data_IF_761952826260
#
_entry.id   IF_761952826260
#
_cell.length_a   1.000
_cell.length_b   1.000
_cell.length_c   1.000
_cell.angle_alpha   90.00
_cell.angle_beta   90.00
_cell.angle_gamma   90.00
#
_symmetry.space_group_name_H-M   'P 1'
#
loop_
_entity.id
_entity.type
_entity.pdbx_description
1 polymer ?
#
# COMPACT_ATOMS: atom_id res chain seq x y z
N UNK A 1 -8.12 36.20 0.21
CA UNK A 1 -7.34 35.51 -0.30
C UNK A 1 -6.95 34.16 0.36
N UNK A 2 -7.58 33.37 0.57
CA UNK A 2 -7.16 32.10 1.29
C UNK A 2 -5.84 31.28 0.31
N UNK A 3 -4.56 31.16 0.82
CA UNK A 3 -3.93 30.57 0.21
C UNK A 3 -4.16 29.13 -0.06
N UNK A 4 -4.14 28.62 -1.28
CA UNK A 4 -4.09 27.06 -1.27
C UNK A 4 -3.04 26.75 -1.43
N UNK A 5 -2.83 25.47 -0.25
CA UNK A 5 -1.20 25.07 -0.65
C UNK A 5 -1.08 24.00 -2.19
N UNK A 6 -0.62 24.40 -2.38
CA UNK A 6 0.69 23.98 -3.79
C UNK A 6 1.09 22.81 -2.90
N UNK A 7 0.61 21.73 -3.14
CA UNK A 7 0.99 20.52 -3.13
C UNK A 7 2.31 20.36 -4.30
N UNK A 8 3.41 20.33 -3.95
CA UNK A 8 4.93 20.16 -4.71
C UNK A 8 4.39 19.16 -5.69
N UNK A 9 4.90 18.44 -6.83
CA UNK A 9 5.05 17.57 -7.74
C UNK A 9 5.76 16.42 -6.67
N UNK A 10 6.36 16.79 -6.03
CA UNK A 10 7.53 15.72 -5.31
C UNK A 10 6.64 14.91 -4.40
N UNK A 11 5.70 15.84 -3.23
CA UNK A 11 5.05 15.19 -2.20
C UNK A 11 3.91 14.60 -2.91
N UNK A 12 3.12 14.39 -4.58
CA UNK A 12 2.47 14.04 -4.66
C UNK A 12 2.90 12.86 -5.27
N UNK A 13 4.15 12.99 -6.14
CA UNK A 13 4.73 11.79 -6.44
C UNK A 13 5.03 10.87 -4.85
N UNK A 14 5.72 11.27 -3.91
CA UNK A 14 5.84 10.01 -3.07
C UNK A 14 4.39 9.70 -2.70
N UNK A 15 3.11 10.41 -2.35
CA UNK A 15 1.76 9.74 -1.76
C UNK A 15 1.58 8.61 -3.19
N UNK A 16 1.89 8.93 -4.38
CA UNK A 16 1.31 7.92 -5.09
C UNK A 16 2.16 6.83 -4.95
N UNK A 17 3.24 6.48 -4.56
CA UNK A 17 4.39 5.51 -4.45
C UNK A 17 4.13 5.29 -3.28
N UNK A 18 3.31 5.26 -2.19
CA UNK A 18 3.12 4.87 -0.59
C UNK A 18 1.76 4.65 -1.19
N UNK A 19 0.52 4.87 -1.90
CA UNK A 19 -0.62 4.03 -2.32
C UNK A 19 -0.13 2.46 -3.19
N UNK A 20 0.48 2.83 -3.67
CA UNK A 20 1.16 1.51 -4.84
C UNK A 20 1.52 0.92 -3.61
N UNK A 21 2.71 1.01 -2.89
CA UNK A 21 3.55 0.63 -1.68
C UNK A 21 2.04 -0.23 -0.74
N UNK A 22 1.33 0.28 -0.59
CA UNK A 22 -0.02 0.09 1.09
C UNK A 22 -0.79 -1.32 -0.50
N UNK A 23 -1.13 -0.78 -1.50
CA UNK A 23 -1.64 -1.98 -2.32
C UNK A 23 -1.17 -3.26 -2.42
N UNK A 24 0.20 -3.42 -2.63
CA UNK A 24 0.86 -4.45 -2.85
C UNK A 24 1.28 -5.25 -1.82
N UNK A 25 1.14 -4.53 -0.07
CA UNK A 25 1.03 -4.75 1.32
C UNK A 25 0.06 -5.63 1.59
N UNK A 26 -1.50 -4.74 1.51
CA UNK A 26 -2.63 -5.25 1.53
C UNK A 26 -3.44 -6.54 0.63
N UNK A 27 -2.80 -6.48 -0.71
CA UNK A 27 -3.55 -7.41 -1.70
C UNK A 27 -2.50 -8.90 -1.10
N UNK A 28 -1.09 -9.10 -0.81
CA UNK A 28 -0.10 -10.01 -0.02
C UNK A 28 -0.73 -10.75 0.91
N UNK A 29 -0.89 -9.31 2.28
CA UNK A 29 -1.09 -9.72 3.58
C UNK A 29 -2.88 -10.42 3.48
N UNK A 30 -3.88 -9.68 2.61
CA UNK A 30 -4.88 -10.25 2.66
C UNK A 30 -5.25 -11.40 2.25
N UNK A 31 -4.90 -12.43 1.53
CA UNK A 31 -4.72 -13.40 0.66
C UNK A 31 -4.07 -14.45 1.80
N UNK A 32 -3.05 -14.23 2.31
CA UNK A 32 -2.67 -15.24 3.26
C UNK A 32 -3.93 -14.84 4.53
N UNK A 33 -3.91 -13.82 4.58
CA UNK A 33 -4.62 -13.59 6.29
C UNK A 33 -6.32 -14.43 5.85
N UNK A 34 -7.25 -14.53 4.80
CA UNK A 34 -8.35 -15.17 4.66
C UNK A 34 -8.02 -16.72 4.10
N UNK A 35 -6.46 -17.20 4.01
CA UNK A 35 -6.28 -18.47 3.65
C UNK A 35 -6.53 -18.92 5.06
N UNK A 36 -5.99 -18.02 6.29
CA UNK A 36 -5.54 -18.87 7.51
C UNK A 36 -6.74 -18.34 8.77
N UNK A 37 -7.46 -17.52 7.75
CA UNK A 37 -8.90 -16.85 8.85
C UNK A 37 -10.42 -17.03 7.57
N UNK A 38 -10.84 -18.33 7.49
CA UNK A 38 -12.26 -18.46 6.32
C UNK A 38 -13.05 -17.83 7.02
N UNK A 39 -13.28 -17.55 8.17
CA UNK A 39 -14.73 -17.14 9.07
C UNK A 39 -14.36 -15.73 9.73
N UNK A 40 -13.17 -15.33 9.20
CA UNK A 40 -12.90 -13.93 9.86
C UNK A 40 -13.84 -12.78 9.04
N UNK A 41 -14.59 -12.01 10.24
CA UNK A 41 -15.28 -11.08 10.03
C UNK A 41 -14.55 -9.75 9.34
N UNK A 42 -15.21 -8.82 8.78
CA UNK A 42 -14.06 -7.82 8.41
C UNK A 42 -14.11 -6.81 9.35
N UNK A 43 -14.48 -6.60 10.80
CA UNK A 43 -14.10 -6.00 11.80
C UNK A 43 -12.72 -6.43 12.59
N UNK A 44 -12.59 -8.01 12.34
CA UNK A 44 -11.53 -8.93 12.76
C UNK A 44 -10.42 -8.92 11.99
N UNK A 45 -10.64 -8.63 10.51
CA UNK A 45 -9.63 -8.11 9.17
C UNK A 45 -9.26 -6.91 9.22
N UNK A 46 -10.27 -6.11 9.75
CA UNK A 46 -9.25 -4.67 9.70
C UNK A 46 -8.80 -4.04 11.16
N UNK A 47 -8.66 -5.07 12.09
CA UNK A 47 -8.05 -4.66 13.40
C UNK A 47 -6.75 -5.58 13.17
N UNK A 48 -6.79 -6.75 12.95
CA UNK A 48 -5.65 -7.43 12.42
C UNK A 48 -4.60 -6.85 11.20
N UNK A 49 -4.84 -6.11 10.51
CA UNK A 49 -4.70 -5.31 9.76
C UNK A 49 -3.40 -3.83 10.33
N UNK A 50 -4.60 -3.13 11.21
CA UNK A 50 -4.11 -1.84 11.67
C UNK A 50 -3.25 -2.47 12.39
N UNK A 51 -2.69 -4.00 13.07
CA UNK A 51 -1.33 -4.23 13.64
C UNK A 51 -0.46 -4.62 13.03
N UNK A 52 -0.85 -5.32 11.90
CA UNK A 52 0.45 -5.48 11.02
C UNK A 52 1.41 -4.20 10.10
N UNK A 53 -0.18 -3.38 9.62
CA UNK A 53 0.28 -2.60 8.68
C UNK A 53 1.96 -1.79 8.76
N UNK A 54 2.32 -1.20 9.65
CA UNK A 54 3.59 -0.52 9.30
C UNK A 54 4.59 -1.81 9.19
N UNK A 55 4.75 -3.28 9.41
CA UNK A 55 5.57 -3.82 9.50
C UNK A 55 5.50 -4.17 7.48
N UNK A 56 3.91 -4.58 7.19
CA UNK A 56 3.48 -5.38 5.52
C UNK A 56 4.71 -4.04 4.83
N UNK A 57 3.82 -2.70 4.99
CA UNK A 57 4.22 -1.69 4.24
C UNK A 57 5.62 -1.72 4.33
N UNK A 58 6.48 -2.02 5.11
CA UNK A 58 7.72 -2.17 4.41
C UNK A 58 8.34 -3.49 3.54
N UNK A 59 7.69 -4.69 3.46
CA UNK A 59 7.21 -5.61 2.07
C UNK A 59 6.64 -4.50 1.17
N UNK A 60 5.80 -3.96 1.34
CA UNK A 60 5.51 -3.54 0.03
C UNK A 60 5.89 -2.51 -1.00
N UNK A 61 7.14 -2.07 -0.15
CA UNK A 61 8.41 -0.79 -0.33
C UNK A 61 8.82 -1.77 -1.49
N UNK A 62 9.66 -2.91 -0.66
CA UNK A 62 10.54 -3.72 -1.36
C UNK A 62 9.92 -4.15 -2.82
N UNK A 63 8.79 -4.40 -2.46
CA UNK A 63 8.41 -5.38 -3.84
C UNK A 63 8.25 -4.23 -5.01
N UNK A 64 7.96 -3.11 -4.02
CA UNK A 64 8.13 -1.68 -5.12
C UNK A 64 9.41 -1.59 -5.70
N UNK A 65 10.14 -1.62 -5.06
CA UNK A 65 11.93 -1.25 -5.54
C UNK A 65 12.30 -2.50 -6.35
N UNK A 66 11.52 -3.27 -5.98
CA UNK A 66 12.47 -4.73 -6.73
C UNK A 66 11.39 -5.10 -8.55
N UNK A 67 10.19 -4.11 -8.36
CA UNK A 67 9.63 -4.27 -9.89
C UNK A 67 10.14 -2.99 -10.49
N UNK A 68 10.32 -1.93 -9.90
CA UNK A 68 11.29 -1.19 -10.48
C UNK A 68 13.01 -1.31 -10.93
N UNK A 69 13.57 -2.04 -10.46
CA UNK A 69 14.44 -2.71 -10.45
C UNK A 69 14.45 -3.20 -11.49
N UNK A 70 13.69 -4.21 -12.07
CA UNK A 70 13.16 -5.36 -13.02
C UNK A 70 13.04 -4.39 -14.21
N UNK A 71 12.97 -3.01 -14.64
CA UNK A 71 12.48 -2.50 -15.57
C UNK A 71 10.65 -2.14 -15.62
N UNK A 72 9.97 -2.78 -14.50
CA UNK A 72 8.86 -2.23 -14.55
C UNK A 72 8.48 -1.16 -14.03
N UNK A 73 7.50 -0.09 -14.89
CA UNK A 73 7.02 0.91 -14.55
C UNK A 73 5.75 0.64 -13.62
N UNK A 74 5.31 0.88 -12.57
CA UNK A 74 3.88 1.01 -11.87
C UNK A 74 3.49 2.31 -11.57
N UNK A 75 2.28 2.54 -13.01
CA UNK A 75 1.21 3.17 -12.86
C UNK A 75 -0.04 2.74 -12.54
N UNK A 76 -0.67 3.68 -11.81
CA UNK A 76 -2.47 3.79 -11.59
C UNK A 76 -2.92 3.70 -12.76
N UNK A 77 -4.04 2.91 -12.96
CA UNK A 77 -5.08 2.38 -13.74
C UNK A 77 -5.91 4.39 -14.15
N UNK A 78 -5.99 4.94 -15.35
CA UNK A 78 -6.90 5.75 -15.37
C UNK A 78 -8.48 5.37 -15.27
#
# INVERSE_FOLDING_TARGET
MTLTPTVTEEEAATKERRDIARLIAWGTWLTEFKMSNPDATEAERKASWEAVRSDRMKGGFRALESLERGNFKVVPAE
#
